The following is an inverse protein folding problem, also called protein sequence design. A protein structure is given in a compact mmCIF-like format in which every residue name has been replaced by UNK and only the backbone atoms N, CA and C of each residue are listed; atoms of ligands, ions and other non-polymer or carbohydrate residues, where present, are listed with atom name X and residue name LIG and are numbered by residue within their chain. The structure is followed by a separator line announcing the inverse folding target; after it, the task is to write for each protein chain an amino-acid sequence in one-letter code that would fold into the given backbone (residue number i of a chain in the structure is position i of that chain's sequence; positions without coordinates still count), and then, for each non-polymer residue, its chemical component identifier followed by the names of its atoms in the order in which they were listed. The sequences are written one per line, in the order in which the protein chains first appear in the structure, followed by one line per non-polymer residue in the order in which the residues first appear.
data_IF_376411036475
#
_entry.id   IF_376411036475
#
_cell.length_a   1.000
_cell.length_b   1.000
_cell.length_c   1.000
_cell.angle_alpha   90.00
_cell.angle_beta   90.00
_cell.angle_gamma   90.00
#
_symmetry.space_group_name_H-M   'P 1'
#
loop_
_entity.id
_entity.type
_entity.pdbx_description
1 polymer ?
#
# COMPACT_ATOMS: atom_id res chain seq x y z
N UNK A 1 32.55 -1.76 -11.37
CA UNK A 1 31.33 -0.53 -10.91
C UNK A 1 29.87 -1.87 -11.88
N UNK A 2 29.63 -2.31 -10.45
CA UNK A 2 28.10 -3.31 -10.61
C UNK A 2 27.25 -2.38 -12.02
N UNK A 3 27.41 -3.66 -13.01
CA UNK A 3 26.24 -2.81 -13.81
C UNK A 3 24.86 -2.86 -13.21
N UNK A 4 24.65 -1.04 -13.20
CA UNK A 4 23.37 -1.32 -12.96
C UNK A 4 22.16 -2.18 -13.70
N UNK A 5 21.29 -2.66 -12.83
CA UNK A 5 19.83 -3.51 -13.57
C UNK A 5 19.15 -2.63 -14.56
N UNK A 6 19.38 -2.93 -15.80
CA UNK A 6 18.97 -2.25 -16.78
C UNK A 6 17.39 -1.67 -16.89
N UNK A 7 16.66 -2.45 -15.92
CA UNK A 7 15.22 -1.82 -15.60
C UNK A 7 15.05 -0.78 -14.43
N UNK A 8 15.71 -1.10 -13.44
CA UNK A 8 15.89 0.22 -12.66
C UNK A 8 16.36 1.41 -13.15
N UNK A 9 17.30 1.09 -13.93
CA UNK A 9 18.26 2.48 -14.85
C UNK A 9 16.50 2.89 -15.57
N UNK A 10 15.78 2.44 -16.86
CA UNK A 10 14.57 2.60 -17.35
C UNK A 10 14.06 3.31 -16.01
N UNK A 11 13.32 2.75 -15.61
CA UNK A 11 12.23 3.16 -14.33
C UNK A 11 12.46 4.43 -13.26
N UNK A 12 14.05 4.89 -13.50
CA UNK A 12 14.59 6.50 -13.14
C UNK A 12 14.79 7.30 -13.87
N UNK A 13 15.07 6.80 -15.34
CA UNK A 13 14.96 7.72 -16.82
C UNK A 13 13.14 8.29 -16.79
N UNK A 14 12.61 7.35 -17.07
CA UNK A 14 11.42 7.35 -17.45
C UNK A 14 10.15 8.57 -16.35
N UNK A 15 11.19 8.13 -14.81
CA UNK A 15 10.50 8.65 -14.01
C UNK A 15 10.48 10.17 -13.98
N UNK A 16 12.13 10.54 -14.43
CA UNK A 16 12.41 11.82 -14.16
C UNK A 16 12.32 12.23 -15.68
N UNK A 17 12.06 12.07 -16.94
CA UNK A 17 11.33 11.99 -18.03
C UNK A 17 9.81 13.03 -18.04
N UNK A 18 9.11 11.51 -16.93
CA UNK A 18 7.66 12.44 -17.05
C UNK A 18 8.04 13.71 -16.41
N UNK A 19 8.45 14.07 -14.98
CA UNK A 19 8.27 15.18 -14.29
C UNK A 19 8.70 16.33 -15.43
N UNK A 20 9.93 16.11 -16.07
CA UNK A 20 10.63 17.58 -16.81
C UNK A 20 9.39 17.57 -17.76
N UNK A 21 9.03 16.53 -18.84
CA UNK A 21 7.27 16.79 -19.87
C UNK A 21 6.45 17.52 -18.85
N UNK A 22 6.09 17.15 -17.49
CA UNK A 22 4.89 17.28 -17.03
C UNK A 22 5.38 19.13 -16.78
N UNK A 23 6.76 19.55 -16.26
CA UNK A 23 6.73 21.23 -15.96
C UNK A 23 7.46 21.68 -17.21
N UNK A 24 7.39 21.16 -18.28
CA UNK A 24 7.93 22.02 -19.72
C UNK A 24 6.51 21.91 -20.30
N UNK A 25 5.72 20.92 -20.01
CA UNK A 25 4.26 21.73 -20.90
C UNK A 25 3.58 22.31 -19.55
N UNK A 26 3.36 22.65 -18.51
CA UNK A 26 3.03 23.46 -17.61
C UNK A 26 3.57 25.37 -17.82
N UNK A 27 5.08 25.21 -17.79
CA UNK A 27 5.66 26.18 -17.95
C UNK A 27 5.79 27.18 -19.67
N UNK A 28 5.07 26.23 -20.11
CA UNK A 28 5.35 26.76 -21.99
C UNK A 28 3.76 26.87 -22.54
N UNK A 29 2.58 25.74 -22.07
CA UNK A 29 1.25 25.37 -23.06
C UNK A 29 0.50 26.26 -22.26
N UNK A 30 -0.58 26.92 -23.06
CA UNK A 30 -1.19 27.67 -22.87
C UNK A 30 -2.82 26.80 -21.85
N UNK A 31 -3.56 27.44 -21.11
CA UNK A 31 -4.22 26.90 -20.26
C UNK A 31 -5.45 25.43 -20.65
N UNK A 32 -5.48 25.87 -22.07
CA UNK A 32 -6.25 24.84 -22.26
C UNK A 32 -5.42 23.58 -22.85
N UNK A 33 -4.57 23.99 -23.23
CA UNK A 33 -3.77 22.71 -23.27
C UNK A 33 -3.07 22.50 -22.19
N UNK A 34 -2.77 22.80 -21.35
CA UNK A 34 -2.74 21.95 -19.93
C UNK A 34 -3.32 20.85 -19.31
N UNK A 35 -4.87 21.25 -19.31
CA UNK A 35 -6.23 20.58 -19.27
C UNK A 35 -6.03 19.58 -20.20
N UNK A 36 -5.97 19.70 -21.58
CA UNK A 36 -6.01 18.59 -22.17
C UNK A 36 -5.17 17.60 -22.39
N UNK A 37 -3.93 17.76 -22.11
CA UNK A 37 -3.00 17.02 -21.58
C UNK A 37 -3.13 16.19 -20.22
N UNK A 38 -3.22 17.02 -19.54
CA UNK A 38 -3.42 16.13 -17.89
C UNK A 38 -4.79 15.27 -17.79
N UNK A 39 -5.97 15.56 -18.75
CA UNK A 39 -6.81 14.33 -19.08
C UNK A 39 -6.70 13.35 -19.78
N UNK A 40 -5.17 13.45 -20.75
CA UNK A 40 -5.17 11.90 -21.38
C UNK A 40 -4.06 11.51 -20.79
N UNK A 41 -3.01 12.17 -20.20
CA UNK A 41 -2.63 11.07 -19.34
C UNK A 41 -2.81 10.41 -18.37
N UNK A 42 -3.50 10.89 -17.46
CA UNK A 42 -4.50 10.23 -16.08
C UNK A 42 -5.01 8.78 -16.59
N UNK A 43 -5.61 8.90 -17.67
CA UNK A 43 -5.75 7.32 -18.49
C UNK A 43 -4.95 6.24 -18.19
N UNK A 44 -3.07 6.53 -18.53
CA UNK A 44 -2.54 6.23 -18.73
C UNK A 44 -1.95 5.33 -17.01
N UNK A 45 -1.76 6.42 -16.15
CA UNK A 45 -1.78 6.45 -14.88
C UNK A 45 -2.74 5.46 -14.18
N UNK A 46 -4.08 5.61 -14.57
CA UNK A 46 -5.24 4.59 -13.91
C UNK A 46 -5.23 3.55 -14.06
N UNK A 47 -4.71 3.16 -15.62
CA UNK A 47 -4.64 1.77 -16.49
C UNK A 47 -3.97 0.88 -15.80
N UNK A 48 -2.14 1.93 -15.35
CA UNK A 48 -1.40 1.05 -14.84
C UNK A 48 -1.68 0.69 -13.62
N UNK A 49 -2.23 1.62 -12.57
CA UNK A 49 -2.70 1.44 -10.90
C UNK A 49 -3.99 0.26 -11.16
N UNK A 50 -4.50 0.28 -11.85
CA UNK A 50 -5.65 -0.72 -12.22
C UNK A 50 -5.01 -2.25 -12.23
N UNK A 51 -3.77 -2.54 -13.24
CA UNK A 51 -2.76 -3.43 -12.90
C UNK A 51 -2.33 -3.84 -11.69
N UNK A 52 -1.57 -2.64 -11.22
CA UNK A 52 -1.38 -3.41 -9.93
C UNK A 52 -2.21 -3.54 -9.03
N UNK A 53 -3.42 -3.08 -8.61
CA UNK A 53 -4.62 -3.61 -8.11
C UNK A 53 -4.74 -4.92 -8.20
N UNK A 54 -5.33 -5.51 -9.87
CA UNK A 54 -5.61 -6.93 -9.80
C UNK A 54 -4.45 -7.60 -9.60
N UNK A 55 -3.43 -7.86 -9.29
CA UNK A 55 -2.68 -8.51 -8.96
C UNK A 55 -2.10 -8.38 -7.21
N UNK A 56 -2.80 -7.45 -6.62
CA UNK A 56 -2.45 -7.12 -4.81
C UNK A 56 -3.29 -8.05 -4.56
N UNK A 57 -4.47 -8.24 -4.51
CA UNK A 57 -5.09 -9.03 -3.74
C UNK A 57 -5.00 -10.58 -4.01
N UNK A 58 -4.73 -11.44 -5.08
CA UNK A 58 -4.45 -12.56 -5.44
C UNK A 58 -2.68 -13.18 -4.58
N UNK A 59 -1.99 -12.10 -4.75
CA UNK A 59 -0.96 -11.69 -4.41
C UNK A 59 -0.49 -12.27 -2.66
N UNK A 60 -0.68 -10.84 -2.20
CA UNK A 60 -1.27 -10.80 -0.72
C UNK A 60 -1.52 -12.40 0.11
N UNK A 61 -2.72 -12.47 -0.16
CA UNK A 61 -3.24 -14.07 -0.13
C UNK A 61 -2.54 -15.27 -0.47
N UNK A 62 -2.00 -15.35 -1.47
CA UNK A 62 -1.38 -16.65 -1.65
C UNK A 62 0.24 -16.47 -0.86
N UNK A 63 0.84 -15.71 -0.80
CA UNK A 63 2.08 -15.04 -0.22
C UNK A 63 2.23 -15.48 1.18
N UNK A 64 0.96 -14.98 1.97
CA UNK A 64 0.69 -14.83 3.22
C UNK A 64 0.21 -16.68 3.58
N UNK A 65 -0.82 -16.91 3.17
CA UNK A 65 -0.71 -18.41 3.04
C UNK A 65 0.17 -19.72 2.85
N UNK A 66 0.79 -18.95 1.77
CA UNK A 66 2.02 -20.58 1.70
C UNK A 66 3.06 -19.56 2.81
N UNK A 67 3.08 -18.70 3.10
CA UNK A 67 4.32 -18.17 4.20
C UNK A 67 4.19 -19.14 5.58
N UNK A 68 2.76 -18.67 5.87
CA UNK A 68 2.41 -19.22 7.20
C UNK A 68 2.07 -20.99 7.20
N UNK A 69 1.81 -21.55 6.14
CA UNK A 69 1.69 -22.95 6.18
C UNK A 69 2.77 -23.81 6.13
N UNK A 70 4.39 -22.77 5.73
CA UNK A 70 5.57 -23.65 5.80
C UNK A 70 6.17 -23.06 7.41
N UNK A 71 5.46 -22.36 8.19
CA UNK A 71 5.79 -22.29 9.59
C UNK A 71 5.73 -23.14 10.58
N UNK A 72 4.62 -24.15 10.38
CA UNK A 72 3.94 -24.95 10.27
C UNK A 72 3.43 -25.41 12.38
N UNK A 73 3.80 -24.69 13.15
CA UNK A 73 3.78 -24.30 14.77
C UNK A 73 2.55 -22.74 14.65
N UNK A 74 2.04 -22.61 15.28
CA UNK A 74 0.99 -21.84 15.72
C UNK A 74 1.44 -21.20 17.09
N UNK A 75 2.43 -21.70 17.54
CA UNK A 75 3.28 -20.94 18.62
C UNK A 75 4.13 -19.95 18.01
N UNK A 76 4.82 -20.46 17.15
CA UNK A 76 5.83 -19.88 16.70
C UNK A 76 5.42 -18.70 15.56
N UNK A 77 4.17 -19.00 14.98
CA UNK A 77 3.37 -17.79 14.34
C UNK A 77 3.10 -16.44 14.84
N UNK A 78 2.75 -16.93 16.00
CA UNK A 78 2.60 -15.59 17.33
C UNK A 78 3.21 -15.33 17.47
N UNK A 79 4.72 -15.87 18.22
CA UNK A 79 5.88 -15.15 18.45
C UNK A 79 6.98 -13.99 17.28
N UNK A 80 6.57 -15.03 16.00
CA UNK A 80 7.22 -13.85 14.72
C UNK A 80 6.25 -12.53 14.70
N UNK A 81 5.38 -13.12 14.67
CA UNK A 81 3.91 -11.69 14.70
C UNK A 81 4.20 -10.95 15.44
N UNK A 82 4.29 -11.37 16.63
CA UNK A 82 4.52 -10.48 17.83
C UNK A 82 5.69 -9.20 17.76
N UNK A 83 6.54 -10.11 17.45
CA UNK A 83 7.94 -9.47 17.27
C UNK A 83 8.02 -8.03 16.64
N UNK A 84 7.34 -9.25 15.19
CA UNK A 84 7.21 -7.93 13.89
C UNK A 84 6.26 -6.65 14.44
N UNK A 85 4.94 -7.08 15.03
CA UNK A 85 4.22 -5.99 15.20
C UNK A 85 4.64 -5.01 16.19
N UNK A 86 6.11 -5.07 17.40
CA UNK A 86 6.32 -4.15 18.25
C UNK A 86 7.44 -3.67 17.26
N UNK A 87 8.36 -4.43 16.41
CA UNK A 87 8.82 -3.20 15.55
C UNK A 87 8.37 -2.82 15.02
N UNK A 88 7.13 -2.77 14.03
CA UNK A 88 6.21 -2.26 13.36
C UNK A 88 6.06 -0.55 14.18
N UNK A 89 5.45 -0.88 15.17
CA UNK A 89 4.85 0.12 16.35
C UNK A 89 6.21 0.98 16.46
N UNK A 90 6.94 0.33 17.05
CA UNK A 90 8.06 1.13 17.50
C UNK A 90 8.85 1.87 16.40
N UNK A 91 8.72 1.15 14.92
CA UNK A 91 9.63 1.81 13.61
C UNK A 91 8.83 3.47 13.19
N UNK A 92 7.16 3.16 13.76
CA UNK A 92 6.06 4.00 12.47
C UNK A 92 6.40 5.29 13.93
N UNK A 93 6.19 5.07 15.07
CA UNK A 93 6.37 6.00 15.89
C UNK A 93 7.27 6.98 15.72
N UNK A 94 8.89 5.76 15.74
CA UNK A 94 10.05 6.75 15.37
C UNK A 94 10.05 7.79 13.94
N UNK A 95 9.04 7.23 12.84
CA UNK A 95 9.29 7.82 11.34
C UNK A 95 8.36 8.83 11.60
N UNK A 96 7.30 8.69 12.68
CA UNK A 96 6.57 10.19 12.74
C UNK A 96 7.56 11.18 13.62
N UNK A 97 8.04 10.71 14.62
CA UNK A 97 8.72 11.74 15.59
C UNK A 97 9.82 12.31 14.50
N UNK A 98 10.52 11.79 13.80
CA UNK A 98 11.45 12.32 12.73
C UNK A 98 10.96 13.41 11.93
N UNK A 99 9.68 12.70 11.13
CA UNK A 99 8.99 13.51 10.32
C UNK A 99 8.48 14.88 11.29
N UNK A 100 7.86 14.86 12.43
CA UNK A 100 7.58 15.93 12.86
C UNK A 100 9.10 16.96 13.05
N UNK A 101 9.92 16.37 13.65
CA UNK A 101 11.23 17.21 13.95
C UNK A 101 11.36 18.01 12.71
N UNK A 102 12.05 17.48 11.53
CA UNK A 102 11.86 17.76 10.21
C UNK A 102 10.80 19.18 9.70
N UNK A 103 9.45 18.52 10.00
CA UNK A 103 8.49 19.60 9.40
C UNK A 103 8.78 20.27 10.61
N UNK A 104 9.08 20.82 12.26
CA UNK A 104 8.72 21.89 12.73
C UNK A 104 9.98 22.85 12.49
N UNK A 105 11.71 22.38 11.79
CA UNK A 105 12.53 22.76 11.69
C UNK A 105 12.33 23.84 10.49
N UNK A 106 11.65 22.75 9.26
CA UNK A 106 11.81 23.54 7.81
C UNK A 106 10.82 23.83 7.54
N UNK A 107 9.60 24.13 8.64
CA UNK A 107 8.79 24.76 8.11
C UNK A 107 8.38 24.44 6.37
N UNK A 108 7.90 23.33 5.91
CA UNK A 108 7.53 23.15 4.19
C UNK A 108 6.74 23.99 4.30
N UNK A 109 6.20 24.94 3.55
CA UNK A 109 4.91 26.05 3.88
C UNK A 109 5.24 26.86 3.65
N UNK A 110 6.24 27.73 3.93
CA UNK A 110 6.62 29.55 4.19
C UNK A 110 6.91 29.57 2.78
N UNK A 111 5.77 30.20 2.43
CA UNK A 111 5.49 30.98 1.01
C UNK A 111 5.36 30.03 0.00
N UNK A 112 4.23 29.04 0.53
CA UNK A 112 3.17 28.51 -0.66
C UNK A 112 1.79 29.86 -0.50
N UNK A 113 1.98 30.29 -1.56
CA UNK A 113 0.89 31.40 -1.57
C UNK A 113 -0.40 30.85 -1.99
N UNK A 114 -0.89 29.77 -1.15
CA UNK A 114 -2.24 29.12 -1.36
C UNK A 114 -3.04 29.62 -1.01
N UNK A 115 -3.98 30.52 -1.36
CA UNK A 115 -5.53 30.87 -1.59
C UNK A 115 -6.74 30.22 -0.30
N UNK A 116 -6.27 30.72 0.79
CA UNK A 116 -7.56 30.12 1.68
C UNK A 116 -8.49 29.72 1.10
N UNK A 117 -9.67 29.30 0.86
CA UNK A 117 -10.73 29.23 0.54
C UNK A 117 -11.60 29.76 2.00
N UNK A 118 -12.36 30.79 1.57
CA UNK A 118 -13.29 31.61 3.19
C UNK A 118 -14.31 30.74 3.26
N UNK A 119 -14.34 29.48 2.82
CA UNK A 119 -15.28 28.73 3.09
C UNK A 119 -15.17 27.18 3.34
N UNK A 120 -15.72 26.58 5.13
CA UNK A 120 -15.45 25.69 5.13
C UNK A 120 -15.39 24.54 4.07
N UNK A 121 -14.93 24.07 3.45
CA UNK A 121 -15.11 22.72 2.48
C UNK A 121 -15.00 22.04 3.45
N UNK A 122 -16.61 21.23 3.25
CA UNK A 122 -16.81 20.08 4.15
C UNK A 122 -15.52 18.88 2.76
N UNK A 123 -14.13 18.89 3.91
CA UNK A 123 -13.38 18.28 3.32
C UNK A 123 -13.68 16.54 3.24
N UNK A 124 -14.70 16.21 3.51
CA UNK A 124 -15.08 14.74 3.76
C UNK A 124 -14.37 13.63 4.12
N UNK A 125 -13.18 14.47 5.43
CA UNK A 125 -12.29 13.68 5.99
C UNK A 125 -13.64 13.88 7.02
N UNK A 126 -13.50 12.14 7.48
CA UNK A 126 -14.25 11.84 8.84
C UNK A 126 -13.71 11.97 9.79
N UNK A 127 -14.17 13.51 10.43
CA UNK A 127 -13.55 13.67 11.78
C UNK A 127 -13.93 12.96 12.94
N UNK A 128 -15.17 11.95 12.49
CA UNK A 128 -15.54 11.11 13.68
C UNK A 128 -13.80 9.81 13.65
N UNK A 129 -12.94 10.04 14.14
CA UNK A 129 -12.03 9.30 15.13
C UNK A 129 -12.67 7.59 14.61
N UNK A 130 -12.13 6.97 14.17
CA UNK A 130 -12.31 5.73 13.43
C UNK A 130 -12.24 5.11 15.35
N UNK A 131 -13.35 4.34 15.52
CA UNK A 131 -13.52 3.95 17.12
C UNK A 131 -13.65 2.89 17.01
N UNK A 132 -12.14 2.27 18.24
CA UNK A 132 -12.17 0.94 17.97
C UNK A 132 -12.80 -0.06 17.85
N UNK A 133 -14.21 0.46 17.96
CA UNK A 133 -15.03 -0.94 17.73
C UNK A 133 -15.01 -1.13 16.46
N UNK A 134 -15.62 0.39 15.31
CA UNK A 134 -15.48 0.18 13.98
C UNK A 134 -13.76 -0.28 13.31
N UNK A 135 -12.71 -0.26 13.32
CA UNK A 135 -11.63 -0.55 13.23
C UNK A 135 -11.64 -2.70 13.49
N UNK A 136 -12.06 -2.83 14.34
CA UNK A 136 -11.98 -4.08 14.75
C UNK A 136 -13.02 -4.87 14.28
N UNK A 137 -14.22 -3.90 13.69
CA UNK A 137 -15.33 -4.71 13.06
C UNK A 137 -15.03 -4.85 11.42
N UNK A 138 -14.15 -3.62 10.92
CA UNK A 138 -13.86 -4.08 9.67
C UNK A 138 -12.46 -4.76 9.65
N UNK A 139 -11.69 -5.27 10.09
CA UNK A 139 -10.50 -5.75 10.40
C UNK A 139 -11.04 -7.51 9.82
N UNK A 140 -12.25 -7.83 11.15
CA UNK A 140 -13.21 -8.94 10.27
C UNK A 140 -13.95 -9.22 8.85
N UNK A 141 -13.63 -9.69 7.94
CA UNK A 141 -14.51 -9.63 6.29
C UNK A 141 -15.64 -10.21 7.07
N UNK A 142 -16.46 -9.66 6.18
CA UNK A 142 -17.85 -10.21 6.43
C UNK A 142 -18.11 -11.32 5.41
N UNK A 143 -17.34 -11.35 4.11
CA UNK A 143 -17.14 -11.99 3.03
C UNK A 143 -15.69 -11.85 2.42
N UNK A 144 -14.99 -13.00 2.05
CA UNK A 144 -13.50 -12.75 1.88
C UNK A 144 -13.96 -12.36 -0.05
N UNK A 145 -14.81 -12.36 -1.11
CA UNK A 145 -15.12 -12.15 -2.00
C UNK A 145 -15.15 -10.75 -2.08
N UNK A 146 -15.67 -10.13 -0.95
CA UNK A 146 -15.75 -8.75 -0.99
C UNK A 146 -14.76 -7.93 -0.88
N UNK A 147 -13.98 -8.22 0.70
CA UNK A 147 -12.63 -8.12 0.60
C UNK A 147 -11.72 -8.25 -0.82
N UNK A 148 -11.46 -9.36 -1.45
CA UNK A 148 -10.79 -9.16 -2.64
C UNK A 148 -11.39 -8.37 -3.68
N UNK A 149 -12.64 -7.91 -3.93
CA UNK A 149 -13.47 -6.88 -4.97
C UNK A 149 -12.98 -5.40 -4.45
N UNK A 150 -12.88 -5.25 -3.25
CA UNK A 150 -12.63 -4.06 -2.84
C UNK A 150 -11.52 -3.81 -2.93
N UNK A 151 -10.46 -4.47 -2.49
CA UNK A 151 -9.06 -4.35 -2.56
C UNK A 151 -8.89 -4.03 -0.61
N UNK A 152 -9.17 -4.40 -0.02
CA UNK A 152 -9.36 -4.16 1.29
C UNK A 152 -8.23 -5.17 2.14
N UNK A 153 -6.87 -4.78 1.97
CA UNK A 153 -5.87 -5.36 2.31
C UNK A 153 -5.77 -6.01 3.93
N UNK A 154 -6.56 -5.04 4.74
CA UNK A 154 -6.13 -5.46 6.10
C UNK A 154 -7.45 -7.07 6.17
N UNK A 155 -8.32 -6.86 5.55
CA UNK A 155 -9.42 -8.06 5.57
C UNK A 155 -8.35 -9.29 5.10
N UNK A 156 -7.96 -9.03 4.26
CA UNK A 156 -6.97 -10.06 3.18
C UNK A 156 -6.41 -11.03 4.20
N UNK A 157 -5.28 -9.97 4.62
CA UNK A 157 -4.23 -10.44 5.29
C UNK A 157 -4.90 -11.28 6.82
N UNK A 158 -6.00 -10.85 7.73
CA UNK A 158 -6.61 -11.47 8.45
C UNK A 158 -7.48 -12.56 8.24
N UNK A 159 -8.00 -13.26 6.95
CA UNK A 159 -8.62 -14.64 6.42
C UNK A 159 -7.24 -15.36 5.60
N UNK A 160 -6.20 -14.76 5.06
CA UNK A 160 -5.14 -15.44 5.00
C UNK A 160 -4.26 -16.05 6.24
N UNK A 161 -4.48 -15.33 7.25
CA UNK A 161 -3.81 -15.28 8.17
C UNK A 161 -4.64 -16.82 9.18
N UNK A 162 -5.47 -16.61 9.26
CA UNK A 162 -6.60 -18.45 9.63
C UNK A 162 -6.71 -19.35 8.52
N UNK A 163 -6.50 -18.61 7.28
CA UNK A 163 -6.62 -19.56 6.24
C UNK A 163 -5.60 -20.36 6.22
N UNK A 164 -4.19 -20.32 6.21
CA UNK A 164 -2.64 -20.32 6.49
C UNK A 164 -2.64 -21.52 7.80
N UNK A 165 -3.36 -21.04 8.61
CA UNK A 165 -3.30 -21.46 10.16
C UNK A 165 -3.65 -22.63 10.27
N UNK A 166 -5.29 -22.84 9.76
CA UNK A 166 -6.09 -24.05 9.37
C UNK A 166 -5.52 -24.94 8.17
N UNK A 167 -4.71 -24.42 7.11
CA UNK A 167 -3.82 -24.95 6.40
C UNK A 167 -2.47 -26.13 7.17
N UNK A 168 -1.98 -25.37 7.91
CA UNK A 168 -0.69 -26.13 8.54
C UNK A 168 -0.95 -27.08 10.02
N UNK A 169 -2.45 -26.88 9.96
CA UNK A 169 -2.98 -28.02 11.23
C UNK A 169 -3.60 -29.27 10.19
N UNK A 170 -3.46 -29.40 9.33
CA UNK A 170 -3.44 -30.54 8.04
C UNK A 170 -2.91 -31.48 8.26
N UNK A 171 -1.76 -30.77 8.12
CA UNK A 171 -0.64 -32.34 8.41
C UNK A 171 0.03 -32.33 7.27
N UNK A 172 1.03 -33.45 7.18
CA UNK A 172 1.61 -34.07 6.01
C UNK A 172 0.39 -34.75 5.24
N UNK A 173 -0.16 -35.05 5.47
CA UNK A 173 -1.33 -35.82 4.53
C UNK A 173 -1.55 -34.85 3.34
N UNK A 174 -1.45 -33.45 3.18
CA UNK A 174 -1.61 -32.73 2.03
C UNK A 174 -0.30 -32.51 1.40
N UNK A 175 0.90 -33.05 1.94
CA UNK A 175 2.37 -32.56 1.50
C UNK A 175 3.34 -33.37 0.80
N UNK A 176 2.36 -34.67 0.93
CA UNK A 176 2.88 -35.92 0.37
C UNK A 176 3.25 -36.24 -1.07
N UNK A 177 1.97 -35.80 -1.90
CA UNK A 177 1.67 -36.01 -3.11
C UNK A 177 2.34 -34.91 -4.35
N UNK A 178 2.60 -33.87 -3.88
CA UNK A 178 2.04 -32.67 -5.27
C UNK A 178 3.42 -31.42 -5.33
N UNK A 179 4.89 -32.20 -4.72
CA UNK A 179 5.90 -31.97 -5.21
C UNK A 179 6.60 -32.49 -4.82
N UNK A 180 7.46 -32.77 -5.91
CA UNK A 180 8.81 -33.86 -5.56
C UNK A 180 9.90 -32.59 -4.96
N UNK A 181 10.49 -33.44 -3.83
CA UNK A 181 11.47 -32.63 -2.76
C UNK A 181 12.36 -32.22 -3.65
#
# INVERSE_FOLDING_TARGET
MASANKLTLFIVIFMLMGILSGAAIHAYASPTAIVAWSDNITLFTDMFLRLIKMVIAPLVFSTLTVGIMRLGETATIGRVGGKAMVWFVTSSVLSILVGLVIVTLWHPGNGLNLAIPKESVDTGLAVSGMSLKGFLSHTIPTSITEAMASNEILQIVVFSMFFGIAGASLGEKFNARWWPR
#
